data_IF_577828684845
#
_entry.id   IF_577828684845
#
_cell.length_a   1.000
_cell.length_b   1.000
_cell.length_c   1.000
_cell.angle_alpha   90.00
_cell.angle_beta   90.00
_cell.angle_gamma   90.00
#
_symmetry.space_group_name_H-M   'P 1'
#
loop_
_entity.id
_entity.type
_entity.pdbx_description
1 polymer ?
#
# COMPACT_ATOMS: atom_id res chain seq x y z
N UNK A 1 -6.06 13.83 -2.44
CA UNK A 1 -5.46 13.88 -3.52
C UNK A 1 -5.27 12.73 -4.43
N UNK A 2 -5.99 12.69 -5.60
CA UNK A 2 -5.92 11.94 -6.69
C UNK A 2 -3.98 11.59 -6.73
N UNK A 3 -3.47 10.15 -6.33
CA UNK A 3 -1.79 10.05 -6.75
C UNK A 3 -1.35 10.32 -8.05
N UNK A 4 -0.61 11.16 -8.39
CA UNK A 4 0.18 11.46 -9.86
C UNK A 4 1.27 10.74 -9.80
N UNK A 5 1.10 9.61 -10.11
CA UNK A 5 2.30 8.55 -9.99
C UNK A 5 2.98 9.10 -11.05
N UNK A 6 4.50 9.34 -11.35
CA UNK A 6 5.38 9.54 -12.21
C UNK A 6 5.78 8.53 -13.10
N UNK A 7 4.76 7.61 -13.51
CA UNK A 7 5.56 6.53 -15.24
C UNK A 7 6.09 5.41 -14.71
N UNK A 8 6.77 5.57 -13.83
CA UNK A 8 8.32 4.51 -13.93
C UNK A 8 7.97 4.23 -12.38
N UNK A 9 7.26 4.62 -11.80
CA UNK A 9 6.85 4.14 -9.92
C UNK A 9 6.09 3.32 -10.43
N UNK A 10 5.95 2.25 -11.11
CA UNK A 10 4.98 0.62 -11.36
C UNK A 10 5.31 0.02 -10.16
N UNK A 11 6.31 -0.21 -9.45
CA UNK A 11 6.36 -1.29 -8.35
C UNK A 11 6.27 -0.65 -6.93
N UNK A 12 5.09 -1.25 -5.90
CA UNK A 12 5.03 -1.22 -4.67
C UNK A 12 6.09 -1.82 -4.01
N UNK A 13 7.25 -2.92 -4.37
CA UNK A 13 8.01 -3.36 -3.29
C UNK A 13 9.16 -2.36 -3.02
N UNK A 14 9.33 -1.19 -3.77
CA UNK A 14 10.16 -0.41 -3.43
C UNK A 14 10.31 0.64 -2.57
N UNK A 15 9.03 0.76 -1.86
CA UNK A 15 8.63 1.54 -0.75
C UNK A 15 8.88 0.54 0.55
N UNK A 16 9.08 -0.67 0.80
CA UNK A 16 9.34 -1.16 2.00
C UNK A 16 11.20 -0.51 2.01
N UNK A 17 12.05 -0.33 1.09
CA UNK A 17 13.38 0.16 1.43
C UNK A 17 13.62 1.62 1.60
N UNK A 18 12.32 2.09 1.49
CA UNK A 18 12.41 3.82 2.11
C UNK A 18 11.65 3.62 3.14
N UNK A 19 11.10 2.72 3.68
CA UNK A 19 10.67 2.39 5.15
C UNK A 19 11.71 2.24 6.24
N UNK A 20 12.11 1.39 5.48
CA UNK A 20 13.61 1.06 6.43
C UNK A 20 14.94 2.37 6.74
N UNK A 21 15.22 2.74 5.52
CA UNK A 21 15.86 3.96 5.24
C UNK A 21 15.57 5.04 6.29
N UNK A 22 14.71 5.11 7.06
CA UNK A 22 13.69 6.06 7.74
C UNK A 22 13.36 5.62 9.20
N UNK A 23 13.57 4.41 9.77
CA UNK A 23 13.02 4.05 10.74
C UNK A 23 14.04 4.08 11.47
N UNK A 24 15.62 4.94 11.81
CA UNK A 24 16.15 5.70 12.67
C UNK A 24 15.90 7.12 13.13
N UNK A 25 14.04 7.33 12.65
CA UNK A 25 13.03 8.07 12.85
C UNK A 25 13.58 9.33 12.75
N UNK A 26 14.82 9.85 11.64
CA UNK A 26 15.46 11.00 11.64
C UNK A 26 14.90 11.91 10.29
N UNK A 27 14.93 13.27 10.15
CA UNK A 27 14.46 13.96 9.24
C UNK A 27 15.64 13.26 8.29
N UNK A 28 14.79 13.55 6.75
CA UNK A 28 15.55 13.33 5.77
C UNK A 28 14.96 13.86 5.01
N UNK A 29 15.95 14.79 3.63
CA UNK A 29 15.07 15.47 2.44
C UNK A 29 14.79 14.36 1.08
N UNK A 30 13.69 15.10 0.66
CA UNK A 30 13.93 14.00 -0.28
C UNK A 30 14.38 13.95 -1.65
N UNK A 31 15.40 14.59 -1.59
CA UNK A 31 16.48 14.56 -2.82
C UNK A 31 17.65 13.48 -2.23
N UNK A 32 18.10 13.30 -0.45
CA UNK A 32 18.41 12.41 -0.16
C UNK A 32 17.91 11.35 0.10
N UNK A 33 17.05 10.93 0.29
CA UNK A 33 16.73 9.81 0.32
C UNK A 33 16.47 8.88 -1.17
N UNK A 34 16.14 9.91 -2.27
CA UNK A 34 15.76 9.76 -3.43
C UNK A 34 17.64 9.27 -4.24
N UNK A 35 18.58 10.01 -3.32
CA UNK A 35 20.05 9.61 -4.24
C UNK A 35 20.70 8.35 -3.17
N UNK A 36 20.13 7.77 -1.98
CA UNK A 36 20.82 6.72 -1.57
C UNK A 36 20.06 5.81 -1.69
N UNK A 37 18.47 5.56 -2.11
CA UNK A 37 18.01 4.91 -3.12
C UNK A 37 18.38 4.05 -4.15
N UNK A 38 18.97 5.46 -4.98
CA UNK A 38 19.24 5.37 -6.46
C UNK A 38 21.05 4.92 -6.31
N UNK A 39 22.03 4.90 -5.05
CA UNK A 39 23.29 4.55 -5.02
C UNK A 39 23.22 2.90 -4.86
N UNK A 40 22.01 2.57 -4.11
CA UNK A 40 21.50 1.04 -3.63
C UNK A 40 21.29 0.80 -4.27
N UNK A 41 20.38 0.79 -5.09
CA UNK A 41 19.82 -0.16 -6.86
C UNK A 41 20.80 -0.17 -8.02
N UNK A 42 21.56 0.99 -8.06
CA UNK A 42 22.16 1.38 -9.68
C UNK A 42 23.44 -0.31 -9.08
N UNK A 43 23.68 -0.39 -8.23
CA UNK A 43 24.70 -1.34 -7.87
C UNK A 43 24.60 -2.79 -7.95
N UNK A 44 22.78 -2.96 -7.99
CA UNK A 44 22.56 -4.57 -7.81
C UNK A 44 23.32 -5.37 -8.56
N UNK A 45 23.47 -4.49 -10.01
CA UNK A 45 24.02 -5.49 -11.23
C UNK A 45 25.31 -5.71 -11.02
N UNK A 46 25.99 -4.97 -9.90
CA UNK A 46 27.39 -5.32 -9.57
C UNK A 46 27.44 -6.98 -8.66
N UNK A 47 26.40 -7.26 -8.05
CA UNK A 47 26.27 -7.92 -7.19
C UNK A 47 25.71 -9.63 -7.44
N UNK A 48 24.39 -8.92 -8.44
CA UNK A 48 24.27 -10.28 -8.83
C UNK A 48 24.07 -9.79 -10.65
N UNK A 49 25.33 -10.84 -11.60
CA UNK A 49 25.22 -10.29 -12.40
C UNK A 49 24.45 -10.76 -13.63
N UNK A 50 23.05 -9.81 -13.57
CA UNK A 50 21.80 -10.14 -14.54
C UNK A 50 22.17 -10.26 -15.54
N UNK A 51 21.53 -11.15 -16.69
CA UNK A 51 21.83 -11.87 -17.43
C UNK A 51 21.23 -10.91 -18.63
N UNK A 52 20.18 -10.05 -18.78
CA UNK A 52 19.74 -9.07 -19.30
C UNK A 52 18.79 -8.17 -18.05
N UNK A 53 19.26 -6.80 -18.58
CA UNK A 53 18.78 -5.53 -17.83
C UNK A 53 17.32 -5.68 -17.17
N UNK A 54 16.83 -6.03 -15.50
CA UNK A 54 15.81 -6.21 -15.61
C UNK A 54 14.67 -5.49 -15.50
N UNK A 55 13.60 -6.10 -15.74
CA UNK A 55 12.34 -5.27 -15.67
C UNK A 55 11.98 -4.83 -14.50
N UNK A 56 11.85 -3.53 -15.06
CA UNK A 56 11.48 -2.36 -13.18
C UNK A 56 12.48 -2.35 -12.29
N UNK A 57 13.77 -2.48 -12.63
CA UNK A 57 15.19 -1.81 -12.07
C UNK A 57 15.24 -0.88 -11.85
N UNK A 58 15.61 0.65 -10.63
CA UNK A 58 15.26 1.81 -10.77
C UNK A 58 16.86 1.86 -11.55
N UNK A 59 17.11 2.34 -12.82
CA UNK A 59 18.35 3.01 -13.63
C UNK A 59 18.38 3.76 -13.47
N UNK A 60 17.64 4.95 -13.02
CA UNK A 60 18.20 6.96 -12.93
C UNK A 60 17.35 7.29 -11.71
N UNK A 61 17.98 8.15 -11.66
CA UNK A 61 17.95 9.03 -10.47
C UNK A 61 16.14 9.78 -9.68
N UNK A 62 15.50 10.08 -11.46
CA UNK A 62 14.59 10.56 -11.50
C UNK A 62 13.63 9.39 -10.86
N UNK A 63 13.90 8.23 -11.32
CA UNK A 63 12.93 7.43 -11.06
C UNK A 63 13.01 6.96 -9.23
N UNK A 64 14.27 6.92 -8.75
CA UNK A 64 14.01 7.08 -7.11
C UNK A 64 13.58 8.44 -6.46
N UNK A 65 13.73 9.21 -6.99
CA UNK A 65 12.67 10.43 -6.70
C UNK A 65 11.47 10.56 -6.92
N UNK A 66 10.78 9.86 -8.22
CA UNK A 66 9.42 9.54 -8.30
C UNK A 66 8.37 8.57 -6.95
N UNK A 67 9.44 7.24 -7.17
CA UNK A 67 9.40 6.46 -5.94
C UNK A 67 9.28 7.26 -4.42
N UNK A 68 10.42 7.76 -4.10
CA UNK A 68 10.33 8.76 -2.68
C UNK A 68 8.70 9.83 -2.73
N UNK A 69 8.74 10.41 -3.65
CA UNK A 69 7.32 10.72 -3.50
C UNK A 69 6.22 10.01 -3.89
N UNK A 70 5.81 8.91 -4.21
CA UNK A 70 5.22 8.11 -4.17
C UNK A 70 5.38 7.47 -2.45
N UNK A 71 6.10 6.89 -2.08
CA UNK A 71 6.16 6.61 -0.46
C UNK A 71 5.18 8.00 0.11
N UNK A 72 5.72 9.24 0.21
CA UNK A 72 4.81 10.10 0.87
C UNK A 72 3.35 10.15 0.82
N UNK A 73 3.41 10.19 -0.44
CA UNK A 73 1.66 10.19 -1.16
C UNK A 73 0.80 8.49 -0.64
N UNK A 74 1.68 7.39 -0.56
CA UNK A 74 1.14 6.03 0.17
C UNK A 74 1.65 6.80 1.47
N UNK A 75 1.96 7.51 2.42
CA UNK A 75 2.09 7.59 3.91
C UNK A 75 2.94 6.51 4.66
N UNK A 76 4.08 6.13 3.51
CA UNK A 76 5.30 5.78 4.02
C UNK A 76 6.47 6.86 4.56
N UNK A 77 6.58 8.26 3.99
CA UNK A 77 7.03 9.32 4.29
C UNK A 77 6.11 10.73 5.17
N UNK A 78 6.02 11.22 6.20
CA UNK A 78 5.39 12.11 6.61
C UNK A 78 6.07 13.25 5.87
N UNK A 79 4.81 14.24 4.55
CA UNK A 79 5.44 14.92 4.11
C UNK A 79 6.10 16.36 4.86
N UNK A 80 5.33 16.66 5.97
CA UNK A 80 5.22 17.66 6.80
C UNK A 80 6.81 17.79 7.50
N UNK A 81 6.84 16.35 8.05
CA UNK A 81 8.37 16.35 9.33
C UNK A 81 9.14 15.67 8.06
N UNK A 82 9.46 15.33 7.38
CA UNK A 82 10.22 14.39 6.60
C UNK A 82 10.76 13.11 7.13
N UNK A 83 9.97 12.89 7.88
CA UNK A 83 10.02 11.73 9.08
C UNK A 83 9.41 10.09 8.18
N UNK A 84 9.56 9.02 8.96
CA UNK A 84 8.66 8.11 8.35
C UNK A 84 7.46 8.08 8.93
N UNK A 85 6.28 8.05 8.12
CA UNK A 85 5.06 7.95 7.93
C UNK A 85 4.36 6.79 8.44
N UNK A 86 2.62 6.91 8.91
CA UNK A 86 2.00 6.12 9.29
C UNK A 86 2.17 4.62 8.96
N UNK A 87 1.76 4.67 7.86
CA UNK A 87 2.29 3.04 6.83
C UNK A 87 3.66 2.40 6.57
N UNK A 88 4.54 3.67 6.83
CA UNK A 88 5.87 3.15 6.69
C UNK A 88 6.69 2.92 8.44
N UNK A 89 5.80 2.98 9.36
CA UNK A 89 5.67 2.48 10.57
C UNK A 89 5.22 1.29 10.96
N UNK A 90 3.84 1.10 10.15
CA UNK A 90 3.35 0.02 10.21
C UNK A 90 4.25 -1.18 9.57
N UNK A 91 4.49 -0.79 8.11
CA UNK A 91 5.18 -1.92 7.65
C UNK A 91 6.52 -2.46 8.50
N UNK A 92 7.30 -1.45 8.95
CA UNK A 92 8.59 -1.83 9.89
C UNK A 92 8.18 -2.66 11.08
N UNK A 93 6.86 -2.86 11.42
CA UNK A 93 6.39 -3.77 12.19
C UNK A 93 6.50 -5.34 11.88
N UNK A 94 6.02 -5.51 10.69
CA UNK A 94 6.24 -6.78 10.00
C UNK A 94 7.38 -7.68 10.15
N UNK A 95 7.73 -9.02 9.88
CA UNK A 95 8.37 -9.82 9.17
C UNK A 95 9.42 -9.63 8.04
N UNK A 96 8.43 -9.50 6.98
CA UNK A 96 9.02 -9.18 6.07
C UNK A 96 10.19 -7.74 5.79
N UNK A 97 10.41 -6.68 6.81
CA UNK A 97 10.92 -5.62 7.08
C UNK A 97 12.29 -6.22 7.08
N UNK A 98 12.45 -6.87 7.96
CA UNK A 98 13.90 -7.73 8.37
C UNK A 98 14.75 -7.76 7.28
N UNK A 99 14.28 -8.42 6.14
CA UNK A 99 15.38 -8.49 4.61
C UNK A 99 15.78 -7.31 4.20
N UNK A 100 14.88 -6.42 4.56
CA UNK A 100 15.08 -4.85 4.21
C UNK A 100 16.18 -4.12 5.15
N UNK A 101 16.06 -4.54 5.94
CA UNK A 101 16.89 -3.87 6.89
C UNK A 101 17.89 -4.18 6.90
N UNK A 102 18.39 -5.56 6.83
CA UNK A 102 19.81 -5.82 6.55
C UNK A 102 20.50 -5.13 5.37
N UNK A 103 19.86 -5.41 3.99
CA UNK A 103 20.00 -4.39 3.15
C UNK A 103 20.79 -3.44 3.22
N UNK A 104 19.53 -2.44 3.74
CA UNK A 104 20.09 -1.33 4.36
C UNK A 104 21.00 -1.10 4.90
N UNK A 105 21.33 -1.53 5.99
CA UNK A 105 22.20 -1.86 6.70
C UNK A 105 23.88 -2.77 6.25
N UNK A 106 23.76 -3.22 5.14
CA UNK A 106 24.86 -3.38 4.13
C UNK A 106 24.92 -5.18 4.57
N UNK A 107 24.13 -5.84 5.63
CA UNK A 107 24.54 -7.07 5.89
C UNK A 107 23.85 -8.07 5.04
N UNK A 108 23.18 -8.05 3.90
CA UNK A 108 23.05 -8.91 3.04
C UNK A 108 22.43 -8.15 1.74
N UNK A 109 22.08 -8.68 0.57
CA UNK A 109 21.97 -8.31 -0.29
C UNK A 109 20.71 -8.84 -1.49
N UNK A 110 19.46 -8.66 -1.06
CA UNK A 110 18.02 -9.19 -2.08
C UNK A 110 18.50 -9.26 -3.51
N UNK A 111 18.20 -10.32 -3.77
CA UNK A 111 17.41 -11.06 -5.57
C UNK A 111 16.76 -9.53 -5.71
N UNK A 112 17.15 -9.62 -7.22
CA UNK A 112 16.10 -8.23 -8.08
C UNK A 112 14.46 -8.70 -7.84
N UNK A 113 13.73 -9.76 -7.44
CA UNK A 113 12.89 -10.43 -7.39
C UNK A 113 12.19 -10.30 -5.96
N UNK A 114 13.05 -10.47 -5.21
CA UNK A 114 12.85 -10.14 -3.51
C UNK A 114 12.31 -8.39 -3.40
N UNK A 115 13.33 -7.43 -4.67
CA UNK A 115 13.22 -5.72 -4.41
C UNK A 115 11.48 -5.24 -5.21
N UNK A 116 11.10 -6.37 -5.99
CA UNK A 116 10.21 -5.84 -7.01
C UNK A 116 9.08 -6.47 -6.33
N UNK A 117 8.84 -8.35 -5.73
CA UNK A 117 7.59 -9.03 -5.81
C UNK A 117 7.33 -8.56 -4.28
N UNK A 118 5.85 -8.68 -4.10
CA UNK A 118 5.15 -8.74 -2.83
C UNK A 118 4.87 -9.76 -2.41
N UNK A 119 5.30 -10.97 -0.70
CA UNK A 119 5.14 -12.23 -0.70
C UNK A 119 3.13 -12.04 -0.24
N UNK A 120 2.64 -12.81 0.19
CA UNK A 120 1.02 -13.38 0.39
C UNK A 120 0.57 -12.02 1.51
N UNK A 121 1.03 -12.01 2.45
CA UNK A 121 1.08 -10.79 3.76
C UNK A 121 1.10 -9.31 3.12
N UNK A 122 2.50 -9.12 2.65
CA UNK A 122 2.94 -7.84 1.53
C UNK A 122 1.74 -7.23 0.51
N UNK A 123 0.76 -8.12 0.00
CA UNK A 123 0.27 -7.66 -0.87
C UNK A 123 -1.20 -7.64 -0.48
N UNK A 124 -1.92 -7.95 0.72
CA UNK A 124 -2.59 -7.41 1.41
C UNK A 124 -2.24 -5.97 1.87
N UNK A 125 -1.59 -5.76 2.41
CA UNK A 125 -1.07 -5.03 3.45
C UNK A 125 -0.41 -3.60 2.52
N UNK A 126 -0.30 -4.08 1.02
CA UNK A 126 -0.25 -2.91 0.35
C UNK A 126 -1.40 -2.67 -0.60
N UNK A 127 -2.37 -3.61 -0.57
CA UNK A 127 -3.56 -3.54 -1.23
C UNK A 127 -4.44 -2.67 -0.32
N UNK A 128 -4.26 -2.56 1.28
CA UNK A 128 -4.27 -1.96 2.20
C UNK A 128 -4.04 -0.51 2.10
N UNK A 129 -3.11 -0.35 1.79
CA UNK A 129 -2.02 1.22 1.69
C UNK A 129 -3.29 1.75 0.41
N UNK A 130 -3.29 1.50 -0.58
CA UNK A 130 -3.98 1.48 -1.97
C UNK A 130 -5.70 2.13 -1.57
N UNK A 131 -6.18 1.05 -0.93
CA UNK A 131 -7.60 1.52 -1.00
C UNK A 131 -7.70 2.76 0.53
N UNK A 132 -6.68 3.21 1.17
CA UNK A 132 -6.80 4.15 2.23
C UNK A 132 -6.04 5.24 1.44
N UNK A 133 -5.51 4.97 0.56
CA UNK A 133 -4.45 6.20 0.42
C UNK A 133 -4.54 6.91 -1.38
N UNK A 134 -4.91 5.85 -1.83
CA UNK A 134 -5.47 6.25 -3.41
C UNK A 134 -6.89 6.46 -3.92
N UNK A 135 -7.62 6.56 -2.38
CA UNK A 135 -9.12 6.78 -2.65
C UNK A 135 -9.41 8.13 -3.22
N UNK A 136 -10.61 7.77 -4.19
CA UNK A 136 -11.38 7.51 -4.22
C UNK A 136 -10.89 6.30 -5.71
N UNK A 137 -9.68 6.85 -6.51
CA UNK A 137 -9.76 6.34 -7.50
C UNK A 137 -9.66 4.75 -7.52
N UNK A 138 -8.71 4.33 -6.43
CA UNK A 138 -8.17 2.86 -6.89
C UNK A 138 -9.64 1.83 -6.77
N UNK A 139 -10.26 2.84 -5.93
CA UNK A 139 -12.33 1.91 -5.59
C UNK A 139 -12.81 1.97 -7.45
N UNK A 140 -12.60 2.73 -7.84
CA UNK A 140 -13.21 2.82 -9.24
C UNK A 140 -12.55 2.10 -10.14
N UNK A 141 -11.12 1.96 -10.40
CA UNK A 141 -10.70 0.92 -10.71
C UNK A 141 -11.07 -0.46 -10.25
N UNK A 142 -10.85 -0.90 -9.34
CA UNK A 142 -11.47 -2.35 -8.84
C UNK A 142 -12.54 -2.77 -9.29
N UNK A 143 -13.58 -1.69 -9.41
CA UNK A 143 -15.09 -2.03 -9.45
C UNK A 143 -15.35 -1.88 -11.23
N UNK A 144 -14.44 -1.08 -11.92
CA UNK A 144 -14.45 -1.40 -13.42
C UNK A 144 -13.44 -2.86 -13.74
N UNK A 145 -12.94 -3.28 -13.19
CA UNK A 145 -11.30 -4.10 -13.19
C UNK A 145 -12.37 -5.62 -13.18
N UNK A 146 -13.03 -5.50 -12.05
CA UNK A 146 -13.60 -6.85 -11.78
C UNK A 146 -14.88 -7.09 -12.90
N UNK A 147 -15.73 -5.79 -13.23
CA UNK A 147 -16.40 -5.74 -14.20
C UNK A 147 -16.34 -6.33 -15.73
N UNK A 148 -14.83 -6.19 -16.01
CA UNK A 148 -14.45 -6.37 -17.51
C UNK A 148 -13.82 -7.59 -17.27
N UNK A 149 -13.25 -7.73 -16.49
CA UNK A 149 -12.13 -9.41 -16.80
C UNK A 149 -10.86 -9.15 -17.58
N UNK A 150 -10.93 -8.96 -18.44
CA UNK A 150 -10.00 -8.93 -19.29
C UNK A 150 -10.25 -7.60 -20.34
N UNK A 151 -8.92 -6.95 -19.93
CA UNK A 151 -8.68 -5.56 -21.07
C UNK A 151 -7.14 -5.22 -21.38
N UNK A 152 -7.03 -4.39 -22.19
CA UNK A 152 -5.97 -3.82 -22.73
C UNK A 152 -5.24 -2.43 -21.78
N UNK A 153 -3.80 -2.61 -22.30
CA UNK A 153 -3.72 -1.06 -21.63
C UNK A 153 -4.34 0.48 -21.80
N UNK A 154 -4.47 0.70 -23.06
CA UNK A 154 -4.75 1.64 -23.62
C UNK A 154 -6.35 1.73 -23.53
N UNK A 155 -7.54 0.39 -23.46
CA UNK A 155 -8.82 0.62 -22.86
C UNK A 155 -8.67 1.45 -21.66
N UNK A 156 -7.84 0.40 -20.62
CA UNK A 156 -8.04 1.15 -19.06
C UNK A 156 -7.35 2.71 -19.27
N UNK A 157 -6.54 3.27 -19.51
CA UNK A 157 -5.81 4.23 -19.85
C UNK A 157 -7.23 5.17 -19.94
N UNK A 158 -7.96 5.31 -20.96
CA UNK A 158 -8.75 6.14 -21.59
C UNK A 158 -10.08 6.07 -20.32
N UNK A 159 -10.59 4.67 -19.96
CA UNK A 159 -11.46 4.65 -18.89
C UNK A 159 -11.08 5.79 -17.65
N UNK A 160 -9.66 5.44 -17.38
CA UNK A 160 -9.12 5.76 -16.02
C UNK A 160 -9.36 7.36 -16.21
N UNK A 161 -8.83 7.66 -17.50
CA UNK A 161 -8.45 9.43 -17.01
C UNK A 161 -9.67 10.06 -17.48
N UNK A 162 -10.89 9.36 -18.77
CA UNK A 162 -12.04 9.74 -19.29
C UNK A 162 -13.03 10.19 -18.05
N UNK A 163 -13.07 8.72 -17.61
CA UNK A 163 -14.71 8.56 -16.61
C UNK A 163 -14.08 8.76 -15.19
N UNK A 164 -12.92 7.88 -14.23
CA UNK A 164 -12.76 7.76 -12.87
C UNK A 164 -11.96 8.76 -12.35
N UNK A 165 -10.98 9.03 -13.14
CA UNK A 165 -10.60 10.46 -12.54
C UNK A 165 -11.30 12.12 -12.48
N UNK A 166 -12.11 12.52 -13.89
CA UNK A 166 -13.35 13.68 -12.90
C UNK A 166 -14.48 13.26 -11.70
N UNK A 167 -14.52 11.88 -11.55
CA UNK A 167 -15.62 11.70 -11.05
C UNK A 167 -14.78 11.52 -9.14
N UNK A 168 -13.69 10.98 -9.94
CA UNK A 168 -12.51 11.15 -8.13
C UNK A 168 -12.65 12.28 -7.73
N UNK A 169 -12.14 13.53 -8.31
CA UNK A 169 -11.95 14.32 -8.02
C UNK A 169 -13.44 15.45 -7.43
N UNK A 170 -14.63 15.06 -8.05
CA UNK A 170 -15.24 15.50 -7.90
C UNK A 170 -15.89 14.77 -6.56
N UNK A 171 -15.67 13.92 -5.91
CA UNK A 171 -15.98 13.51 -4.73
C UNK A 171 -15.29 13.73 -3.25
N UNK A 172 -13.67 14.59 -3.74
CA UNK A 172 -13.35 14.81 -2.57
C UNK A 172 -12.99 16.32 -2.76
N UNK A 173 -13.89 17.35 -3.75
CA UNK A 173 -14.01 18.66 -3.20
C UNK A 173 -14.52 19.32 -1.85
N UNK A 174 -15.36 17.98 -1.32
CA UNK A 174 -16.20 18.28 -0.15
C UNK A 174 -15.15 18.43 1.27
N UNK A 175 -13.93 17.72 0.21
CA UNK A 175 -13.11 17.81 1.75
C UNK A 175 -11.91 18.90 1.95
N UNK A 176 -11.60 19.67 0.63
CA UNK A 176 -10.64 20.54 0.42
C UNK A 176 -11.38 22.45 0.86
N UNK A 177 -10.28 22.74 0.97
CA UNK A 177 -10.23 24.53 1.58
C UNK A 177 -10.82 25.07 0.22
N UNK A 178 -11.04 26.29 0.48
CA UNK A 178 -11.13 26.99 -1.14
C UNK A 178 -10.41 27.37 -2.12
N UNK A 179 -9.40 27.61 -1.77
CA UNK A 179 -8.29 27.66 -2.61
C UNK A 179 -7.72 26.33 -3.24
N UNK A 180 -7.73 25.41 -2.57
CA UNK A 180 -7.71 24.14 -3.95
C UNK A 180 -8.71 23.33 -4.35
N UNK A 181 -10.24 23.93 -3.79
CA UNK A 181 -11.41 23.85 -4.28
C UNK A 181 -11.50 24.33 -6.04
N UNK A 182 -11.13 25.39 -5.65
CA UNK A 182 -11.12 25.97 -7.38
C UNK A 182 -10.03 25.64 -8.28
N UNK A 183 -8.54 25.01 -7.65
CA UNK A 183 -7.80 24.22 -8.34
C UNK A 183 -8.50 23.17 -8.76
N UNK A 184 -9.02 21.98 -8.42
CA UNK A 184 -9.70 21.12 -8.66
C UNK A 184 -11.07 21.02 -9.61
N UNK A 185 -11.35 22.04 -9.27
CA UNK A 185 -12.77 22.47 -10.03
C UNK A 185 -12.31 22.66 -11.76
N UNK A 186 -11.02 23.85 -11.49
CA UNK A 186 -10.87 23.59 -13.11
C UNK A 186 -10.26 22.59 -13.46
N UNK A 187 -9.55 21.84 -12.96
CA UNK A 187 -8.62 20.32 -13.38
C UNK A 187 -10.00 19.35 -13.70
N UNK A 188 -11.19 19.34 -13.13
CA UNK A 188 -12.36 18.66 -13.43
C UNK A 188 -12.85 18.76 -15.13
N UNK A 189 -12.84 20.66 -14.83
CA UNK A 189 -13.60 21.25 -16.70
C UNK A 189 -12.60 20.98 -17.57
N UNK A 190 -11.58 20.92 -16.99
CA UNK A 190 -10.30 19.64 -18.30
C UNK A 190 -10.06 18.91 -18.43
N UNK A 191 -10.66 17.82 -17.52
CA UNK A 191 -10.72 16.36 -17.84
C UNK A 191 -11.83 15.94 -18.25
N UNK A 192 -13.16 16.45 -18.77
CA UNK A 192 -14.45 16.86 -18.88
C UNK A 192 -13.98 16.45 -20.21
N UNK A 193 -13.38 17.52 -21.37
CA UNK A 193 -12.71 17.60 -22.47
C UNK A 193 -11.93 16.49 -22.74
N UNK A 194 -11.24 15.66 -22.01
CA UNK A 194 -10.23 14.81 -22.29
C UNK A 194 -10.73 14.08 -23.57
N UNK A 195 -12.26 13.11 -23.29
CA UNK A 195 -12.21 12.04 -24.54
C UNK A 195 -12.47 13.05 -25.95
N UNK A 196 -12.98 14.19 -25.87
CA UNK A 196 -13.28 14.98 -27.12
C UNK A 196 -11.43 15.26 -27.61
N UNK A 197 -10.81 15.75 -26.99
CA UNK A 197 -9.23 16.40 -27.33
C UNK A 197 -9.03 14.80 -27.99
N UNK A 198 -8.74 13.70 -27.51
CA UNK A 198 -7.99 12.60 -27.68
C UNK A 198 -9.12 11.93 -28.93
N UNK A 199 -10.56 11.88 -29.35
CA UNK A 199 -10.61 11.74 -30.36
C UNK A 199 -10.84 12.79 -32.07
N UNK A 200 -10.25 13.84 -31.62
CA UNK A 200 -9.35 14.94 -32.72
C UNK A 200 -8.37 14.63 -32.76
N UNK A 201 -7.96 13.36 -32.69
CA UNK A 201 -6.07 13.10 -32.63
C UNK A 201 -5.98 12.13 -33.48
N UNK A 202 -6.02 12.05 -34.95
CA UNK A 202 -6.24 10.96 -35.74
C UNK A 202 -5.28 9.87 -36.03
N UNK A 203 -4.36 10.44 -35.62
CA UNK A 203 -3.25 9.87 -35.43
C UNK A 203 -2.48 9.04 -33.92
N UNK A 204 -2.02 7.38 -34.20
CA UNK A 204 -1.53 6.93 -32.89
C UNK A 204 -0.08 7.33 -32.78
N UNK A 205 0.66 8.46 -33.82
CA UNK A 205 1.85 9.08 -33.03
C UNK A 205 2.06 10.14 -32.66
N UNK A 206 0.78 10.92 -33.07
CA UNK A 206 0.68 12.01 -32.64
C UNK A 206 -0.13 12.37 -31.02
N UNK A 207 -0.98 11.12 -31.12
CA UNK A 207 -1.79 10.61 -29.81
C UNK A 207 -0.51 10.07 -28.51
N UNK A 208 1.24 9.30 -29.00
CA UNK A 208 1.17 8.96 -28.17
C UNK A 208 2.67 10.22 -27.84
N UNK A 209 2.55 11.34 -28.23
CA UNK A 209 3.61 12.23 -28.64
C UNK A 209 2.73 13.52 -27.45
N UNK A 210 1.16 13.44 -27.47
CA UNK A 210 0.25 14.67 -26.62
C UNK A 210 0.93 14.84 -25.60
N UNK A 211 0.70 16.14 -24.62
CA UNK A 211 0.52 15.74 -23.42
C UNK A 211 -0.62 15.27 -22.75
N UNK A 212 -1.54 15.14 -23.43
CA UNK A 212 -2.45 14.39 -22.44
C UNK A 212 -2.00 13.29 -22.80
N UNK A 213 -1.44 12.06 -23.32
CA UNK A 213 -1.36 10.89 -23.48
C UNK A 213 -0.21 10.80 -22.26
N UNK A 214 0.88 12.18 -22.29
CA UNK A 214 1.41 11.68 -21.15
C UNK A 214 1.00 11.78 -20.18
N UNK A 215 -0.23 12.98 -19.55
CA UNK A 215 -0.81 12.20 -18.31
C UNK A 215 -1.85 11.10 -18.42
N UNK A 216 -2.07 10.58 -18.93
CA UNK A 216 -2.34 9.34 -18.97
C UNK A 216 -1.63 8.43 -18.72
N UNK A 217 -0.87 8.39 -19.24
CA UNK A 217 0.65 7.32 -18.87
C UNK A 217 1.01 7.63 -17.72
N UNK A 218 1.04 8.82 -16.68
CA UNK A 218 1.48 8.97 -15.57
C UNK A 218 0.55 8.35 -14.53
N UNK A 219 -1.10 8.82 -14.76
CA UNK A 219 -2.06 8.10 -13.39
C UNK A 219 -2.71 6.42 -14.06
N UNK A 220 -2.75 6.31 -14.61
CA UNK A 220 -3.36 5.19 -15.53
C UNK A 220 -2.55 3.91 -15.04
N UNK A 221 -1.14 3.98 -15.94
CA UNK A 221 -0.81 2.27 -15.62
C UNK A 221 -0.36 2.15 -14.63
N UNK A 222 0.64 3.05 -13.27
CA UNK A 222 0.58 2.64 -12.37
C UNK A 222 -0.04 1.80 -11.77
N UNK A 223 -0.84 2.45 -11.30
CA UNK A 223 -2.21 1.78 -10.57
C UNK A 223 -2.68 -0.05 -11.52
N UNK A 224 -3.00 0.19 -12.62
CA UNK A 224 -3.05 -1.10 -13.30
C UNK A 224 -2.04 -2.35 -12.12
N UNK A 225 -0.50 -1.46 -12.49
CA UNK A 225 0.96 -2.59 -12.20
C UNK A 225 1.03 -2.92 -10.43
N UNK A 226 0.54 -1.65 -9.74
CA UNK A 226 0.15 -1.78 -8.40
C UNK A 226 -0.75 -3.35 -7.76
N UNK A 227 -2.15 -3.12 -8.91
CA UNK A 227 -3.19 -3.88 -8.62
C UNK A 227 -2.24 -5.48 -9.36
N UNK A 228 -1.26 -5.37 -10.18
CA UNK A 228 -0.60 -6.86 -10.36
C UNK A 228 0.24 -7.22 -9.54
N UNK A 229 0.96 -6.29 -8.45
CA UNK A 229 2.31 -6.39 -7.62
C UNK A 229 0.82 -6.88 -6.38
N UNK A 230 -0.20 -6.44 -6.31
CA UNK A 230 -0.81 -6.70 -5.34
C UNK A 230 -1.53 -8.43 -5.73
N UNK A 231 -1.60 -8.82 -6.81
CA UNK A 231 -2.05 -10.15 -7.34
C UNK A 231 -3.83 -10.03 -7.77
N UNK A 232 -4.03 -8.98 -7.87
CA UNK A 232 -5.70 -8.44 -7.98
C UNK A 232 -6.27 -8.80 -9.53
N UNK A 233 -4.86 -8.38 -10.09
CA UNK A 233 -4.49 -8.51 -11.98
C UNK A 233 -3.16 -9.21 -12.50
N UNK A 234 -3.17 -10.05 -13.53
CA UNK A 234 -2.00 -10.37 -13.70
C UNK A 234 -1.69 -10.21 -15.42
N UNK A 235 -0.66 -9.94 -15.54
CA UNK A 235 -0.35 -9.80 -16.95
C UNK A 235 -0.50 -10.86 -18.16
N UNK A 236 -1.28 -10.91 -19.35
CA UNK A 236 -1.31 -12.42 -20.03
C UNK A 236 -0.31 -12.03 -21.27
N UNK A 237 0.35 -10.71 -21.32
CA UNK A 237 0.75 -10.41 -22.48
C UNK A 237 0.74 -8.86 -22.81
N UNK A 238 1.76 -8.23 -23.29
CA UNK A 238 2.06 -6.60 -23.58
C UNK A 238 0.91 -6.18 -23.75
N UNK A 239 0.94 -4.97 -22.58
CA UNK A 239 -0.06 -4.29 -22.00
C UNK A 239 -1.81 -5.18 -22.00
N UNK A 240 -1.58 -6.07 -21.62
CA UNK A 240 -2.77 -6.59 -21.34
C UNK A 240 -2.95 -7.58 -20.50
N UNK A 241 -4.36 -6.97 -19.80
CA UNK A 241 -4.79 -7.85 -17.83
C UNK A 241 -5.54 -8.22 -18.02
N UNK A 242 -5.68 -9.46 -17.27
CA UNK A 242 -6.61 -10.29 -16.38
C UNK A 242 -7.06 -10.03 -15.51
N UNK A 243 -7.87 -10.35 -14.54
CA UNK A 243 -8.55 -10.50 -13.26
C UNK A 243 -7.70 -11.76 -12.66
N UNK A 244 -6.87 -11.43 -11.36
CA UNK A 244 -6.27 -13.65 -10.98
C UNK A 244 -7.40 -13.80 -10.33
N UNK A 245 -7.56 -14.90 -10.65
CA UNK A 245 -8.35 -16.13 -10.63
C UNK A 245 -8.78 -16.27 -8.82
N UNK A 246 -8.28 -16.10 -8.02
CA UNK A 246 -8.20 -15.86 -6.25
C UNK A 246 -9.25 -14.76 -6.55
N UNK A 247 -8.79 -13.80 -6.85
CA UNK A 247 -9.84 -12.29 -6.88
C UNK A 247 -11.37 -12.37 -7.81
N UNK A 248 -10.99 -13.37 -8.67
CA UNK A 248 -12.01 -13.55 -9.92
C UNK A 248 -12.67 -14.43 -8.95
N UNK A 249 -12.99 -15.28 -8.15
CA UNK A 249 -13.50 -15.78 -7.08
C UNK A 249 -14.00 -15.01 -6.32
N UNK A 250 -13.86 -14.38 -5.71
CA UNK A 250 -14.29 -13.48 -4.81
C UNK A 250 -14.93 -12.16 -5.19
N UNK A 251 -15.71 -12.44 -6.28
CA UNK A 251 -16.08 -11.05 -7.23
C UNK A 251 -16.88 -10.50 -6.64
N UNK A 252 -17.82 -10.45 -5.96
CA UNK A 252 -18.63 -9.94 -4.86
C UNK A 252 -17.94 -9.32 -3.56
N UNK A 253 -16.97 -10.23 -3.41
CA UNK A 253 -16.31 -9.40 -2.08
C UNK A 253 -15.92 -8.28 -1.67
N UNK A 254 -14.99 -8.13 -3.35
CA UNK A 254 -14.01 -7.03 -4.18
C UNK A 254 -15.10 -6.30 -4.44
N UNK A 255 -15.95 -6.37 -5.22
CA UNK A 255 -16.94 -4.95 -5.08
C UNK A 255 -17.53 -4.52 -4.25
N UNK A 256 -17.69 -5.27 -2.86
CA UNK A 256 -17.91 -4.80 -1.78
C UNK A 256 -17.18 -3.84 -1.15
N UNK A 257 -15.84 -4.12 -0.79
CA UNK A 257 -14.39 -3.69 -0.29
C UNK A 257 -14.38 -2.17 -1.56
N UNK A 258 -14.77 -2.60 -2.42
CA UNK A 258 -14.23 -0.94 -3.95
C UNK A 258 -15.54 0.14 -3.43
N UNK A 259 -16.48 -0.62 -2.67
CA UNK A 259 -17.95 0.43 -2.47
C UNK A 259 -17.95 1.29 -1.14
N UNK A 260 -16.95 0.88 -0.52
CA UNK A 260 -16.80 1.35 1.18
C UNK A 260 -16.24 2.99 1.19
N UNK A 261 -16.61 3.98 2.34
CA UNK A 261 -16.01 4.45 2.85
C UNK A 261 -14.75 4.40 3.60
N UNK A 262 -14.04 5.16 3.62
CA UNK A 262 -12.39 4.84 4.27
C UNK A 262 -12.76 4.91 5.85
N UNK A 263 -14.07 5.22 6.32
CA UNK A 263 -14.45 4.86 7.38
C UNK A 263 -14.74 3.80 7.84
N UNK A 264 -14.99 2.86 6.92
CA UNK A 264 -15.50 0.97 7.11
C UNK A 264 -14.99 0.13 6.74
N UNK A 265 -13.74 0.83 6.45
CA UNK A 265 -12.57 0.02 5.47
C UNK A 265 -11.74 -0.81 6.09
N UNK A 266 -11.05 -0.40 7.06
CA UNK A 266 -10.10 -1.25 7.58
C UNK A 266 -11.24 -2.31 8.22
N UNK A 267 -12.36 -2.09 9.54
CA UNK A 267 -13.02 -3.42 10.06
C UNK A 267 -13.55 -4.46 8.70
N UNK A 268 -13.98 -3.87 7.86
CA UNK A 268 -14.39 -4.67 6.12
C UNK A 268 -12.75 -5.68 5.98
N UNK A 269 -12.03 -4.80 5.60
CA UNK A 269 -10.87 -5.71 5.01
C UNK A 269 -9.95 -6.37 5.94
N UNK A 270 -10.62 -6.12 7.55
CA UNK A 270 -9.47 -7.08 7.90
C UNK A 270 -10.50 -8.04 8.68
N UNK A 271 -11.92 -7.51 8.82
CA UNK A 271 -12.96 -9.14 9.77
C UNK A 271 -13.18 -9.93 8.44
N UNK A 272 -13.34 -9.59 7.35
CA UNK A 272 -14.18 -10.64 6.59
C UNK A 272 -13.65 -10.33 5.28
N UNK A 273 -12.48 -9.51 4.44
CA UNK A 273 -12.31 -9.85 3.23
C UNK A 273 -10.56 -10.42 3.40
N UNK A 274 -9.71 -10.15 4.17
CA UNK A 274 -8.44 -11.06 4.89
C UNK A 274 -8.67 -12.79 4.94
N UNK A 275 -10.08 -12.47 5.85
CA UNK A 275 -10.05 -14.01 6.05
C UNK A 275 -10.22 -14.69 5.10
N UNK A 276 -10.77 -14.15 3.75
CA UNK A 276 -11.25 -14.92 2.63
C UNK A 276 -9.44 -16.02 1.95
N UNK A 277 -8.28 -15.30 2.41
CA UNK A 277 -7.17 -15.65 2.24
C UNK A 277 -6.57 -16.59 3.17
N UNK A 278 -7.93 -16.91 3.84
CA UNK A 278 -6.92 -17.73 4.86
C UNK A 278 -6.81 -19.47 4.58
N UNK A 279 -7.35 -20.12 3.54
CA UNK A 279 -7.51 -21.48 3.15
C UNK A 279 -5.47 -21.90 3.09
N UNK A 280 -4.94 -20.81 2.53
CA UNK A 280 -3.36 -20.81 2.22
C UNK A 280 -2.48 -21.04 3.42
N UNK A 281 -3.18 -20.64 4.79
CA UNK A 281 -2.87 -20.94 6.12
C UNK A 281 -3.38 -21.92 7.06
N UNK A 282 -2.25 -22.19 8.00
CA UNK A 282 -2.94 -23.16 9.44
C UNK A 282 -3.19 -21.98 10.20
N UNK A 283 -4.11 -22.73 11.22
CA UNK A 283 -5.13 -22.28 11.84
C UNK A 283 -3.94 -21.53 12.97
N UNK A 284 -3.83 -20.75 13.88
CA UNK A 284 -3.01 -20.20 14.73
C UNK A 284 -3.75 -20.75 16.06
N UNK A 285 -2.88 -21.05 17.13
CA UNK A 285 -3.40 -21.23 18.21
C UNK A 285 -3.38 -20.55 19.34
N UNK A 286 -3.99 -20.07 20.51
CA UNK A 286 -4.10 -19.29 21.77
C UNK A 286 -2.49 -18.29 21.52
N UNK A 287 -1.98 -19.48 21.84
CA UNK A 287 -0.34 -19.60 22.48
C UNK A 287 0.63 -18.35 21.39
N UNK A 288 0.22 -18.81 20.21
CA UNK A 288 0.91 -18.42 19.01
C UNK A 288 0.25 -16.93 18.62
N UNK A 289 -0.56 -16.43 18.67
CA UNK A 289 -1.68 -15.07 18.91
C UNK A 289 -1.14 -14.35 19.49
N UNK A 290 -1.34 -14.88 21.28
CA UNK A 290 -0.74 -14.00 21.94
C UNK A 290 0.53 -13.30 21.84
N UNK A 291 1.54 -14.23 22.09
CA UNK A 291 2.92 -14.34 21.89
C UNK A 291 3.09 -13.28 20.40
N UNK A 292 2.38 -13.72 19.69
CA UNK A 292 2.81 -12.74 18.23
C UNK A 292 2.16 -11.26 18.33
N UNK A 293 1.26 -11.38 19.55
CA UNK A 293 0.47 -9.79 19.83
C UNK A 293 1.73 -8.79 20.61
N UNK A 294 2.40 -9.71 21.56
CA UNK A 294 2.86 -9.00 22.31
C UNK A 294 4.45 -8.69 21.50
N UNK A 295 4.81 -9.56 20.35
CA UNK A 295 6.13 -8.95 19.62
C UNK A 295 6.05 -8.01 18.96
N UNK A 296 4.66 -7.29 18.19
CA UNK A 296 4.32 -6.64 17.59
C UNK A 296 3.66 -5.36 18.25
N UNK A 297 3.38 -5.45 19.91
CA UNK A 297 3.05 -4.40 20.58
C UNK A 297 4.49 -3.56 20.90
N UNK A 298 5.58 -4.49 20.94
CA UNK A 298 6.57 -4.23 20.94
C UNK A 298 7.52 -3.28 20.60
N UNK A 299 6.95 -3.37 19.15
CA UNK A 299 7.47 -3.19 18.19
C UNK A 299 6.46 -1.77 17.54
N UNK A 300 5.33 -1.85 17.73
CA UNK A 300 4.64 -0.55 17.76
C UNK A 300 5.10 0.36 18.97
N UNK A 301 5.16 -0.07 19.73
CA UNK A 301 5.68 1.01 20.97
C UNK A 301 6.87 1.55 20.95
N UNK A 302 8.04 0.87 20.26
CA UNK A 302 8.93 1.61 19.95
C UNK A 302 8.74 2.98 18.57
N UNK A 303 8.00 2.73 17.91
CA UNK A 303 7.82 3.36 16.50
C UNK A 303 6.65 4.48 17.01
N UNK A 304 5.79 4.09 17.65
CA UNK A 304 5.07 4.99 18.15
C UNK A 304 4.91 5.83 19.25
N UNK A 305 5.10 5.01 20.24
CA UNK A 305 5.42 5.51 21.25
C UNK A 305 4.49 4.85 22.45
N UNK A 306 4.36 5.32 23.61
CA UNK A 306 3.06 4.47 24.17
C UNK A 306 1.52 4.80 23.81
N UNK A 307 1.39 5.29 23.13
CA UNK A 307 -0.06 5.67 22.67
C UNK A 307 -0.61 4.64 21.58
N UNK A 308 -0.32 2.87 21.88
CA UNK A 308 -0.53 1.99 20.79
C UNK A 308 -2.19 1.48 20.67
N UNK A 309 -2.52 2.02 19.05
CA UNK A 309 -4.03 1.98 19.22
C UNK A 309 -4.40 0.08 19.02
N UNK A 310 -5.37 -0.04 19.52
CA UNK A 310 -5.92 -1.52 19.57
C UNK A 310 -6.18 -2.25 18.76
N UNK A 311 -6.98 -1.42 17.78
CA UNK A 311 -7.28 -2.24 16.31
C UNK A 311 -6.01 -2.24 15.24
N UNK A 312 -5.68 -1.49 15.45
CA UNK A 312 -4.05 -1.27 14.38
C UNK A 312 -3.15 -2.57 15.14
N UNK A 313 -2.96 -2.45 16.65
CA UNK A 313 -2.36 -3.74 17.18
C UNK A 313 -3.24 -5.41 16.53
N UNK A 314 -4.04 -5.18 16.74
CA UNK A 314 -5.02 -6.46 15.60
C UNK A 314 -4.93 -6.76 14.41
N UNK A 315 -4.96 -5.58 13.97
CA UNK A 315 -4.96 -5.74 12.37
C UNK A 315 -3.36 -6.53 12.02
N UNK A 316 -2.26 -5.69 12.71
CA UNK A 316 -0.62 -6.12 12.51
C UNK A 316 -0.56 -7.44 13.10
N UNK A 317 -1.11 -7.91 14.02
CA UNK A 317 -0.83 -9.21 14.36
C UNK A 317 -1.73 -9.89 13.69
N UNK A 318 -3.10 -10.12 12.13
CA UNK A 318 -2.89 -11.14 11.24
C UNK A 318 -1.74 -10.81 10.44
N UNK A 319 -1.38 -10.02 10.41
CA UNK A 319 -0.26 -9.64 9.24
C UNK A 319 1.08 -10.62 9.56
N UNK A 320 1.15 -10.39 10.73
CA UNK A 320 2.36 -11.10 10.77
C UNK A 320 2.29 -12.48 11.54
N UNK A 321 0.90 -12.82 11.82
CA UNK A 321 0.52 -14.34 11.93
C UNK A 321 0.73 -14.98 10.35
N UNK A 322 0.07 -14.60 8.97
CA UNK A 322 0.23 -14.48 8.13
C UNK A 322 1.47 -14.56 7.64
N UNK A 323 2.48 -13.87 7.99
CA UNK A 323 4.00 -13.66 7.30
C UNK A 323 4.75 -15.31 7.86
N UNK A 324 4.30 -15.54 8.81
CA UNK A 324 4.58 -16.78 9.56
C UNK A 324 3.40 -18.58 9.09
N UNK A 325 3.00 -18.05 7.74
CA UNK A 325 2.29 -19.29 7.88
C UNK A 325 0.91 -19.42 8.33
N UNK A 326 1.06 -18.82 9.69
CA UNK A 326 -0.13 -18.70 9.95
C UNK A 326 -2.11 -18.08 10.10
N UNK A 327 -2.72 -18.04 10.61
CA UNK A 327 -3.98 -17.31 10.61
C UNK A 327 -4.75 -17.46 11.45
N UNK A 328 -5.23 -15.99 11.77
CA UNK A 328 -6.42 -15.96 13.03
C UNK A 328 -7.14 -15.12 12.35
N UNK A 329 -8.82 -15.37 12.79
CA UNK A 329 -9.69 -14.11 12.18
C UNK A 329 -9.79 -12.94 13.28
N UNK A 330 -9.91 -11.86 12.92
CA UNK A 330 -9.73 -10.38 14.10
C UNK A 330 -10.54 -10.79 14.99
N UNK A 331 -12.16 -11.60 15.56
CA UNK A 331 -12.73 -11.78 16.82
C UNK A 331 -11.63 -12.66 17.45
N UNK A 332 -11.03 -13.68 16.76
CA UNK A 332 -10.05 -14.42 17.51
C UNK A 332 -8.59 -13.83 18.31
N UNK A 333 -8.30 -13.12 17.21
CA UNK A 333 -7.13 -12.22 18.21
C UNK A 333 -8.02 -11.28 19.17
N UNK A 334 -8.71 -10.50 18.84
CA UNK A 334 -9.27 -9.56 19.96
C UNK A 334 -10.57 -10.51 21.11
N UNK A 335 -10.70 -11.94 21.19
CA UNK A 335 -10.73 -12.86 22.35
C UNK A 335 -9.55 -12.45 22.99
N UNK A 336 -8.45 -13.21 22.04
CA UNK A 336 -7.46 -13.63 22.63
C UNK A 336 -6.62 -12.13 23.70
N UNK A 337 -6.89 -10.98 23.12
CA UNK A 337 -6.30 -9.77 24.01
C UNK A 337 -7.55 -9.98 25.28
N UNK A 338 -8.81 -9.76 24.76
CA UNK A 338 -9.35 -9.67 26.05
C UNK A 338 -9.06 -10.43 27.19
N UNK A 339 -8.71 -11.98 26.74
CA UNK A 339 -8.37 -13.20 27.85
C UNK A 339 -7.09 -12.38 28.27
N UNK A 340 -5.79 -11.56 27.86
CA UNK A 340 -4.96 -11.68 28.37
C UNK A 340 -5.18 -10.47 29.44
N UNK A 341 -6.06 -9.33 28.74
CA UNK A 341 -6.28 -8.39 29.81
C UNK A 341 -6.99 -8.85 31.57
N UNK A 342 -8.13 -9.75 30.86
CA UNK A 342 -8.47 -10.43 32.39
C UNK A 342 -7.55 -11.10 33.28
N UNK A 343 -6.52 -12.04 32.19
CA UNK A 343 -5.78 -12.80 33.59
C UNK A 343 -4.22 -11.50 33.99
N UNK A 344 -4.29 -10.64 33.54
CA UNK A 344 -3.27 -9.79 33.76
C UNK A 344 -3.86 -8.20 33.48
N UNK A 345 -4.80 -7.69 34.27
CA UNK A 345 -5.50 -6.58 34.81
C UNK A 345 -4.74 -5.57 34.82
N UNK A 346 -3.75 -5.59 35.68
CA UNK A 346 -2.71 -4.67 36.01
C UNK A 346 -1.62 -3.95 34.48
N UNK A 347 -1.26 -5.37 34.03
CA UNK A 347 -0.25 -5.27 32.57
C UNK A 347 -0.73 -5.06 31.65
N UNK A 348 -2.03 -5.63 31.65
CA UNK A 348 -3.00 -5.60 30.05
C UNK A 348 -3.99 -4.84 30.42
N UNK A 349 -4.37 -3.56 29.69
CA UNK A 349 -5.38 -3.12 29.93
C UNK A 349 -6.14 -2.06 28.73
N UNK A 350 -6.92 -1.48 28.75
CA UNK A 350 -7.34 -0.72 27.70
C UNK A 350 -7.69 0.33 27.66
N UNK A 351 -7.36 1.93 27.79
CA UNK A 351 -8.06 3.39 27.73
C UNK A 351 -8.56 4.16 26.34
N UNK A 352 -9.36 4.81 26.90
CA UNK A 352 -9.76 6.00 25.54
C UNK A 352 -8.64 6.60 25.19
N UNK A 353 -8.04 6.85 24.01
CA UNK A 353 -7.44 7.75 23.49
C UNK A 353 -7.60 9.19 23.53
N UNK A 354 -7.16 9.68 22.89
CA UNK A 354 -6.85 11.51 22.47
C UNK A 354 -8.15 11.58 21.07
N UNK A 355 -7.98 10.36 20.42
CA UNK A 355 -9.03 10.43 19.08
C UNK A 355 -10.12 9.98 19.41
N UNK A 356 -11.21 10.63 18.84
CA UNK A 356 -12.65 9.95 18.91
C UNK A 356 -12.78 8.62 18.79
N UNK A 357 -13.17 7.21 19.52
CA UNK A 357 -13.22 6.38 19.20
C UNK A 357 -11.96 5.17 18.94
N UNK A 358 -10.51 5.93 19.46
CA UNK A 358 -9.73 5.10 19.16
C UNK A 358 -9.19 4.46 20.67
N UNK A 359 -9.21 3.30 20.81
CA UNK A 359 -8.81 2.15 22.20
C UNK A 359 -7.57 2.33 22.12
N UNK A 360 -6.64 2.69 23.10
CA UNK A 360 -5.10 2.28 23.33
C UNK A 360 -4.80 1.46 24.43
N UNK A 361 -4.38 0.61 23.44
CA UNK A 361 -3.67 -0.44 24.29
C UNK A 361 -2.51 -0.47 25.05
N UNK A 362 -2.12 -1.23 26.64
CA UNK A 362 -0.80 -0.84 27.29
C UNK A 362 -0.76 -2.79 27.15
N UNK A 363 0.33 -2.93 27.05
CA UNK A 363 0.86 -3.88 27.84
C UNK A 363 2.32 -3.75 28.15
N UNK A 364 2.58 -4.21 29.48
CA UNK A 364 3.95 -4.54 30.30
C UNK A 364 4.61 -5.81 30.06
N UNK A 365 5.45 -5.45 29.40
CA UNK A 365 6.41 -6.90 28.80
C UNK A 365 7.08 -7.46 29.74
N UNK A 366 7.91 -6.70 30.94
CA UNK A 366 8.76 -6.95 31.87
C UNK A 366 8.33 -8.01 33.04
N UNK A 367 6.88 -8.20 33.02
CA UNK A 367 6.40 -9.52 33.84
C UNK A 367 5.25 -10.27 33.50
N UNK A 368 5.44 -10.58 32.18
CA UNK A 368 4.53 -11.51 31.56
C UNK A 368 5.21 -12.65 30.95
N UNK A 369 5.36 -13.70 31.90
CA UNK A 369 5.78 -15.19 31.63
C UNK A 369 4.42 -15.18 30.62
N UNK A 370 4.63 -15.90 29.03
CA UNK A 370 3.42 -16.05 28.35
C UNK A 370 3.73 -17.93 28.39
#
# INVERSE_FOLDING_TARGET
MILESHGDACRLGYLRLIACLLEDGSQKSFDFLASILYDMLRNLELYEPLTQKPIGLITRYVNARNYVTLAAEMGFIDRASQTIGEFGKLYLCLDSADKFREFVEGKSIPSHDDLIALNGAERLFFLWVLLSRDYPMIQHVLRWVMGRRSFTRQEAMNQIMEEFYPDSLRKVLSTLDARRREQIMREIEEAEGFKEKRLQIDDKMSWIRSSQYAKYRHIAPPRLEWLVDCGVLRRVGRGKYEVGENYLELGDKVLKLASLKPAKLDNYFFDEFVKLFSKDFSTANRYEISRTMIEVYERMRTLFGDEVSLSTLEYLTIMVLMERGRFADLRTIHSSFNSLALKFPDKIYVIPGRKRNMNVAYISVEEIEV
#
